data_IF_593637776888
#
_entry.id   IF_593637776888
#
_cell.length_a   1.000
_cell.length_b   1.000
_cell.length_c   1.000
_cell.angle_alpha   90.00
_cell.angle_beta   90.00
_cell.angle_gamma   90.00
#
_symmetry.space_group_name_H-M   'P 1'
#
loop_
_entity.id
_entity.type
_entity.pdbx_description
1 polymer ?
#
# COMPACT_ATOMS: atom_id res chain seq x y z
N UNK A 1 -1.52 -16.46 14.42
CA UNK A 1 -1.94 -15.65 15.00
C UNK A 1 -2.07 -14.19 14.24
N UNK A 2 -1.14 -13.33 13.76
CA UNK A 2 -1.04 -12.28 12.91
C UNK A 2 -1.80 -12.28 11.93
N UNK A 3 -2.01 -13.62 11.11
CA UNK A 3 -2.85 -14.13 9.91
C UNK A 3 -4.59 -14.07 10.35
N UNK A 4 -4.73 -13.90 11.51
CA UNK A 4 -6.34 -14.06 11.64
C UNK A 4 -7.01 -12.53 12.15
N UNK A 5 -6.35 -11.45 11.47
CA UNK A 5 -6.85 -10.54 12.21
C UNK A 5 -8.01 -9.83 10.86
N UNK A 6 -8.38 -9.25 10.98
CA UNK A 6 -10.12 -8.85 9.73
C UNK A 6 -9.06 -7.18 9.67
N UNK A 7 -10.38 -6.34 8.30
CA UNK A 7 -9.65 -5.51 7.96
C UNK A 7 -9.09 -4.44 9.05
N UNK A 8 -9.20 -4.52 9.96
CA UNK A 8 -8.94 -3.45 11.25
C UNK A 8 -7.53 -3.20 11.30
N UNK A 9 -7.07 -3.95 11.04
CA UNK A 9 -5.22 -3.69 10.72
C UNK A 9 -5.09 -3.18 9.45
N UNK A 10 -5.79 -3.02 8.50
CA UNK A 10 -4.93 -3.11 6.93
C UNK A 10 -5.15 -1.52 6.91
N UNK A 11 -5.72 -0.80 7.25
CA UNK A 11 -5.20 1.11 7.82
C UNK A 11 -4.41 1.06 8.86
N UNK A 12 -3.92 0.32 9.86
CA UNK A 12 -2.70 0.74 10.48
C UNK A 12 -1.52 0.55 9.97
N UNK A 13 -1.60 -1.20 8.92
CA UNK A 13 -0.13 -1.39 8.04
C UNK A 13 -0.05 -0.21 6.90
N UNK A 14 -1.06 0.55 6.44
CA UNK A 14 -0.81 1.20 5.51
C UNK A 14 -0.57 2.64 6.13
N UNK A 15 -0.96 3.52 7.53
CA UNK A 15 -0.25 4.51 7.96
C UNK A 15 1.38 3.74 8.33
N UNK A 16 1.82 2.74 8.31
CA UNK A 16 2.90 2.49 8.63
C UNK A 16 3.87 2.42 7.36
N UNK A 17 3.24 2.05 6.00
CA UNK A 17 3.66 2.01 4.48
C UNK A 17 3.90 3.29 4.71
N UNK A 18 2.94 4.40 4.80
CA UNK A 18 2.86 6.10 4.62
C UNK A 18 4.15 6.97 4.96
N UNK A 19 4.04 6.32 6.53
CA UNK A 19 5.05 7.03 7.37
C UNK A 19 6.43 6.15 6.82
N UNK A 20 7.19 5.24 6.19
CA UNK A 20 8.15 4.59 5.71
C UNK A 20 8.01 5.56 4.43
N UNK A 21 6.96 5.78 3.72
CA UNK A 21 7.52 6.44 2.14
C UNK A 21 8.39 8.27 2.30
N UNK A 22 7.22 8.46 3.66
CA UNK A 22 7.73 10.14 4.28
C UNK A 22 8.86 10.26 4.70
N UNK A 23 9.70 9.06 5.77
CA UNK A 23 10.92 9.01 6.15
C UNK A 23 11.77 8.75 4.43
N UNK A 24 11.27 7.99 3.29
CA UNK A 24 12.20 8.38 2.57
C UNK A 24 11.80 9.88 1.94
N UNK A 25 11.18 10.52 1.65
CA UNK A 25 10.81 11.33 1.00
C UNK A 25 11.58 12.61 1.54
N UNK A 26 11.88 13.01 3.06
CA UNK A 26 12.03 14.02 4.15
C UNK A 26 13.27 13.64 4.86
N UNK A 27 12.72 12.39 5.44
CA UNK A 27 14.03 12.32 6.35
C UNK A 27 15.72 11.85 6.29
N UNK A 28 15.52 10.88 5.06
CA UNK A 28 16.68 10.29 4.52
C UNK A 28 17.72 11.17 3.54
N UNK A 29 16.90 12.66 2.68
CA UNK A 29 17.42 13.18 2.11
C UNK A 29 18.45 14.51 3.03
N UNK A 30 17.29 14.69 4.51
CA UNK A 30 18.26 15.55 5.34
C UNK A 30 18.93 14.77 6.38
N UNK A 31 19.47 13.39 6.99
CA UNK A 31 20.00 12.79 7.36
C UNK A 31 20.23 11.49 7.02
N UNK A 32 21.20 11.70 5.89
CA UNK A 32 21.58 10.27 5.32
C UNK A 32 22.06 9.19 5.65
N UNK A 33 21.52 7.77 6.19
CA UNK A 33 21.71 7.36 7.77
C UNK A 33 21.61 5.66 7.02
N UNK A 34 22.35 4.88 6.99
CA UNK A 34 22.13 3.66 6.22
C UNK A 34 21.12 2.69 6.83
N UNK A 35 21.52 2.98 8.46
CA UNK A 35 20.77 2.17 9.34
C UNK A 35 19.24 2.66 9.31
N UNK A 36 18.90 4.01 9.25
CA UNK A 36 17.87 4.33 9.05
C UNK A 36 16.71 4.51 7.66
N UNK A 37 17.57 3.73 6.53
CA UNK A 37 17.12 3.53 5.44
C UNK A 37 16.81 1.43 5.71
N UNK A 38 17.89 0.88 6.13
CA UNK A 38 17.48 -0.51 6.30
C UNK A 38 16.36 -0.98 7.23
N UNK A 39 16.17 0.05 8.07
CA UNK A 39 14.80 -0.58 9.33
C UNK A 39 13.27 0.32 8.37
N UNK A 40 13.19 1.29 7.81
CA UNK A 40 12.14 1.62 6.81
C UNK A 40 11.88 0.10 5.71
N UNK A 41 12.55 -0.18 5.11
CA UNK A 41 13.01 -0.72 4.05
C UNK A 41 12.25 -2.55 4.86
N UNK A 42 13.16 -2.42 6.14
CA UNK A 42 12.02 -4.04 6.70
C UNK A 42 10.48 -3.54 6.99
N UNK A 43 10.61 -2.66 7.66
CA UNK A 43 9.61 -1.97 8.02
C UNK A 43 8.11 -1.89 6.87
N UNK A 44 8.60 -1.51 5.92
CA UNK A 44 7.72 -1.84 4.89
C UNK A 44 7.51 -2.85 4.09
N UNK A 45 8.68 -3.62 3.86
CA UNK A 45 8.70 -5.03 3.20
C UNK A 45 7.11 -5.79 4.00
N UNK A 46 7.85 -6.01 5.90
CA UNK A 46 6.59 -6.60 6.57
C UNK A 46 5.16 -5.86 6.22
N UNK A 47 5.31 -4.39 6.45
CA UNK A 47 3.59 -4.08 5.76
C UNK A 47 2.98 -4.10 4.87
N UNK A 48 3.20 -4.15 3.84
CA UNK A 48 3.03 -4.04 2.33
C UNK A 48 2.72 -6.05 2.10
N UNK A 49 3.99 -7.25 2.84
CA UNK A 49 3.06 -8.56 2.83
C UNK A 49 1.89 -8.66 3.65
N UNK A 50 1.62 -7.92 4.80
CA UNK A 50 0.92 -8.06 5.46
C UNK A 50 -0.84 -7.28 4.70
N UNK A 51 -0.61 -6.41 3.86
CA UNK A 51 -2.03 -6.06 3.23
C UNK A 51 -2.69 -6.93 2.62
N UNK A 52 -2.26 -7.75 1.60
CA UNK A 52 -2.56 -8.53 0.50
C UNK A 52 -3.12 -9.61 1.57
N UNK A 53 -2.64 -10.45 2.48
CA UNK A 53 -2.75 -11.28 3.36
C UNK A 53 -4.33 -11.06 3.97
N UNK A 54 -4.37 -9.74 4.87
CA UNK A 54 -5.52 -9.38 5.21
C UNK A 54 -6.84 -9.09 4.35
N UNK A 55 -6.67 -8.33 3.01
CA UNK A 55 -7.72 -7.97 2.11
C UNK A 55 -7.94 -9.27 1.20
N UNK A 56 -7.07 -10.14 0.36
CA UNK A 56 -7.39 -11.34 -0.40
C UNK A 56 -8.87 -12.05 0.52
N UNK A 57 -9.17 -12.65 2.19
CA UNK A 57 -10.04 -13.34 2.51
C UNK A 57 -11.22 -12.58 2.66
N UNK A 58 -11.13 -11.34 2.28
CA UNK A 58 -12.33 -10.48 2.93
C UNK A 58 -12.98 -10.30 2.11
N UNK A 59 -12.74 -10.75 0.51
CA UNK A 59 -13.44 -11.00 -0.78
C UNK A 59 -14.97 -11.49 -0.85
N UNK A 60 -14.54 -13.20 -0.10
CA UNK A 60 -15.63 -13.76 0.01
C UNK A 60 -16.40 -13.87 1.00
N UNK A 61 -16.14 -12.34 1.82
CA UNK A 61 -17.49 -12.06 2.67
C UNK A 61 -18.54 -11.05 2.07
N UNK A 62 -17.93 -10.40 1.14
CA UNK A 62 -18.93 -9.49 0.30
C UNK A 62 -19.26 -10.21 -0.69
N UNK A 63 -19.32 -11.21 -1.33
CA UNK A 63 -19.39 -11.72 -2.94
C UNK A 63 -20.01 -13.38 -2.56
N UNK A 64 -21.11 -13.90 -3.00
CA UNK A 64 -21.27 -14.95 -3.11
C UNK A 64 -20.44 -16.12 -4.05
N UNK A 65 -20.35 -16.83 -3.96
CA UNK A 65 -19.33 -17.65 -3.89
C UNK A 65 -19.64 -17.99 -5.66
N UNK A 66 -21.00 -18.06 -6.28
CA UNK A 66 -20.77 -18.08 -8.11
C UNK A 66 -20.32 -17.13 -8.58
N UNK A 67 -19.97 -15.32 -7.21
CA UNK A 67 -19.52 -14.92 -8.55
C UNK A 67 -18.07 -14.30 -7.87
N UNK A 68 -16.85 -15.38 -7.27
CA UNK A 68 -15.50 -14.90 -6.76
C UNK A 68 -14.72 -14.87 -7.41
N UNK A 69 -14.93 -15.76 -8.95
CA UNK A 69 -13.92 -15.76 -10.02
C UNK A 69 -14.09 -14.45 -10.52
N UNK A 70 -14.99 -14.11 -11.08
CA UNK A 70 -15.09 -12.45 -11.29
C UNK A 70 -14.82 -11.38 -10.79
N UNK A 71 -15.05 -11.48 -9.42
CA UNK A 71 -14.60 -10.63 -8.75
C UNK A 71 -13.20 -10.54 -8.50
N UNK A 72 -12.39 -11.39 -8.03
CA UNK A 72 -10.92 -11.89 -8.32
C UNK A 72 -10.33 -11.15 -9.66
N UNK A 73 -11.20 -11.44 -10.80
CA UNK A 73 -10.34 -11.27 -12.21
C UNK A 73 -10.53 -9.33 -12.22
N UNK A 74 -11.62 -9.00 -11.73
CA UNK A 74 -11.98 -7.56 -11.62
C UNK A 74 -10.82 -7.20 -10.71
N UNK A 75 -10.92 -7.60 -9.70
CA UNK A 75 -9.20 -6.99 -8.73
C UNK A 75 -7.97 -7.10 -9.44
N UNK A 76 -7.66 -8.25 -10.17
CA UNK A 76 -6.25 -8.41 -10.82
C UNK A 76 -5.88 -7.68 -11.80
N UNK A 77 -7.41 -7.44 -12.79
CA UNK A 77 -7.35 -6.24 -14.14
C UNK A 77 -7.09 -5.33 -13.71
N UNK A 78 -7.70 -4.15 -12.46
CA UNK A 78 -7.30 -3.42 -12.38
C UNK A 78 -5.99 -2.81 -11.39
N UNK A 79 -5.59 -4.13 -10.71
CA UNK A 79 -4.10 -4.28 -9.98
C UNK A 79 -3.31 -4.58 -11.54
N UNK A 80 -3.00 -5.05 -12.52
CA UNK A 80 -2.60 -4.45 -14.03
C UNK A 80 -2.14 -3.69 -14.37
N UNK A 81 -3.45 -3.07 -14.71
CA UNK A 81 -3.70 -1.71 -15.06
C UNK A 81 -2.54 -1.28 -13.84
N UNK A 82 -2.46 -0.50 -12.65
CA UNK A 82 -1.64 0.20 -11.76
C UNK A 82 -0.21 -0.30 -11.76
N UNK A 83 -0.11 -1.90 -12.47
CA UNK A 83 1.16 -2.44 -12.05
C UNK A 83 1.77 -1.82 -13.29
N UNK A 84 1.26 -1.64 -14.48
CA UNK A 84 1.32 -0.96 -15.86
C UNK A 84 2.10 0.50 -15.54
N UNK A 85 0.40 1.67 -15.18
CA UNK A 85 1.34 2.84 -15.16
C UNK A 85 1.68 3.67 -14.58
N UNK A 86 1.68 2.78 -13.28
CA UNK A 86 2.79 3.25 -12.24
C UNK A 86 4.02 3.62 -12.14
N UNK A 87 4.92 2.82 -12.46
CA UNK A 87 6.40 2.69 -12.82
C UNK A 87 6.58 3.71 -14.13
N UNK A 88 5.48 4.29 -15.50
CA UNK A 88 5.78 5.22 -15.76
C UNK A 88 5.76 6.33 -15.60
N UNK A 89 4.70 6.63 -14.73
CA UNK A 89 4.71 7.68 -14.03
C UNK A 89 5.44 7.80 -12.66
N UNK A 90 6.02 7.21 -11.69
CA UNK A 90 7.43 6.91 -10.95
C UNK A 90 8.31 7.30 -11.67
N UNK A 91 9.11 7.24 -12.73
CA UNK A 91 9.70 7.37 -13.62
C UNK A 91 9.56 8.37 -14.43
N UNK A 92 8.62 9.55 -14.86
CA UNK A 92 8.34 10.67 -15.30
C UNK A 92 8.88 11.64 -14.21
N UNK A 93 7.93 11.14 -12.82
CA UNK A 93 8.56 12.44 -11.98
C UNK A 93 9.62 12.17 -11.61
N UNK A 94 10.81 11.31 -11.80
CA UNK A 94 12.06 11.00 -11.33
C UNK A 94 12.95 12.07 -12.37
N UNK A 95 12.58 11.99 -13.62
CA UNK A 95 13.08 12.42 -14.76
C UNK A 95 12.79 14.29 -14.58
N UNK A 96 11.50 14.21 -13.98
CA UNK A 96 10.93 15.50 -13.52
C UNK A 96 11.68 16.51 -12.20
N UNK A 97 11.86 15.79 -11.80
CA UNK A 97 13.04 16.25 -10.04
C UNK A 97 13.99 16.06 -10.37
N UNK A 98 14.92 15.64 -11.56
CA UNK A 98 16.23 15.32 -11.87
C UNK A 98 16.84 16.26 -13.34
N UNK A 99 16.13 17.30 -13.83
CA UNK A 99 16.66 18.06 -15.26
C UNK A 99 18.20 18.31 -15.06
N UNK A 100 18.58 17.96 -15.98
CA UNK A 100 20.20 17.85 -16.08
C UNK A 100 20.75 17.11 -15.39
N UNK A 101 20.42 15.75 -14.98
CA UNK A 101 21.11 14.77 -14.34
C UNK A 101 22.61 14.75 -14.67
N UNK A 102 23.55 14.76 -13.91
CA UNK A 102 25.26 14.37 -14.60
C UNK A 102 25.06 12.20 -14.00
N UNK A 103 25.29 11.88 -14.84
CA UNK A 103 26.03 10.56 -14.06
C UNK A 103 27.02 10.31 -13.09
N UNK A 104 26.60 9.43 -12.22
CA UNK A 104 27.61 9.69 -10.89
C UNK A 104 27.11 10.24 -9.72
N UNK A 105 26.32 11.62 -10.06
CA UNK A 105 25.33 12.00 -8.93
C UNK A 105 24.33 11.38 -7.97
N UNK A 106 23.83 11.39 -7.06
CA UNK A 106 22.67 11.09 -6.17
C UNK A 106 21.14 11.34 -6.97
N UNK A 107 20.43 11.08 -7.19
CA UNK A 107 18.86 11.49 -7.83
C UNK A 107 18.14 11.60 -6.41
N UNK A 108 17.70 12.78 -7.07
CA UNK A 108 16.29 13.35 -5.92
C UNK A 108 15.20 12.10 -6.02
N UNK A 109 15.26 11.71 -4.96
CA UNK A 109 13.67 10.67 -4.79
C UNK A 109 12.29 11.40 -4.43
N UNK A 110 12.42 12.60 -3.76
CA UNK A 110 11.52 13.23 -3.12
C UNK A 110 10.36 13.06 -3.71
N UNK A 111 10.16 13.64 -5.02
CA UNK A 111 8.89 13.65 -5.78
C UNK A 111 8.09 12.21 -5.94
N UNK A 112 8.99 11.46 -6.45
CA UNK A 112 8.73 9.74 -6.53
C UNK A 112 7.96 9.05 -5.13
N UNK A 113 8.36 9.29 -4.07
CA UNK A 113 8.30 9.32 -2.52
C UNK A 113 7.01 9.73 -1.95
N UNK A 114 6.81 11.14 -2.61
CA UNK A 114 5.96 11.70 -2.20
C UNK A 114 4.49 10.90 -2.88
N UNK A 115 4.69 10.74 -4.08
CA UNK A 115 3.74 10.22 -4.65
C UNK A 115 2.82 9.03 -3.91
N UNK A 116 4.10 7.91 -3.73
CA UNK A 116 3.76 6.69 -2.99
C UNK A 116 3.27 7.49 -1.64
N UNK A 117 3.62 8.30 -0.73
CA UNK A 117 3.02 8.69 0.80
C UNK A 117 1.10 8.95 -0.18
N UNK A 118 1.18 9.63 -0.94
CA UNK A 118 -0.30 10.12 -1.35
C UNK A 118 -1.09 9.25 -1.46
N UNK A 119 -0.57 7.79 -2.49
CA UNK A 119 -1.33 6.93 -2.69
C UNK A 119 -1.54 5.76 -1.23
N UNK A 120 -0.82 6.19 -0.65
CA UNK A 120 -0.90 5.34 1.12
C UNK A 120 -2.16 6.18 1.75
N UNK A 121 -2.12 7.40 1.62
CA UNK A 121 -2.99 8.53 2.31
C UNK A 121 -4.59 7.85 1.29
N UNK A 122 -4.55 7.76 0.33
CA UNK A 122 -5.86 7.18 -0.78
C UNK A 122 -6.26 5.81 -0.28
N UNK A 123 -5.05 5.13 -0.68
CA UNK A 123 -5.63 3.89 -0.12
C UNK A 123 -5.73 3.54 1.75
N UNK A 124 -5.50 4.65 2.59
CA UNK A 124 -5.95 4.70 3.83
C UNK A 124 -7.63 5.21 3.80
N UNK A 125 -7.58 6.21 3.27
CA UNK A 125 -9.04 6.46 2.96
C UNK A 125 -10.31 5.64 2.72
N UNK A 126 -9.88 5.06 1.57
CA UNK A 126 -10.64 3.74 1.20
C UNK A 126 -10.75 2.74 1.84
N UNK A 127 -9.62 2.30 2.63
CA UNK A 127 -9.89 1.17 3.68
C UNK A 127 -10.55 1.91 4.83
N UNK A 128 -10.45 2.90 5.49
CA UNK A 128 -11.77 3.77 6.12
C UNK A 128 -12.83 3.46 5.38
N UNK A 129 -13.20 3.63 4.41
CA UNK A 129 -14.58 4.00 3.79
C UNK A 129 -15.34 2.59 3.40
N UNK A 130 -14.58 1.58 3.46
CA UNK A 130 -14.77 0.02 3.00
C UNK A 130 -15.30 -0.43 4.80
N UNK A 131 -14.65 0.54 5.90
CA UNK A 131 -14.85 -0.42 6.99
C UNK A 131 -15.97 0.56 7.81
N UNK A 132 -16.14 1.65 7.28
CA UNK A 132 -17.71 2.26 7.76
C UNK A 132 -18.71 1.50 6.53
N UNK A 133 -18.42 1.11 5.49
CA UNK A 133 -19.77 0.37 4.68
C UNK A 133 -20.12 -1.19 5.52
N UNK A 134 -18.66 -1.79 6.16
CA UNK A 134 -19.11 -2.79 6.98
C UNK A 134 -19.51 -2.59 7.58
N UNK A 135 -19.52 -1.75 8.67
CA UNK A 135 -20.37 -1.40 9.73
C UNK A 135 -21.69 -1.44 9.50
N UNK A 136 -22.18 -0.74 8.58
CA UNK A 136 -23.27 -0.78 7.60
C UNK A 136 -24.55 -2.12 7.64
N UNK A 137 -23.38 -2.36 6.86
CA UNK A 137 -24.11 -4.16 6.10
C UNK A 137 -23.71 -5.10 6.91
N UNK A 138 -22.94 -5.32 7.82
CA UNK A 138 -22.58 -5.92 8.74
C UNK A 138 -22.09 -7.34 8.20
N UNK A 139 -21.00 -7.09 7.28
CA UNK A 139 -20.41 -8.21 6.51
C UNK A 139 -19.35 -8.85 7.51
N UNK A 140 -18.92 -8.58 8.46
CA UNK A 140 -17.65 -8.91 9.16
C UNK A 140 -16.80 -8.76 8.78
N UNK A 141 -16.08 -7.94 8.03
CA UNK A 141 -14.99 -7.79 7.84
C UNK A 141 -13.64 -7.56 8.57
N UNK A 142 -14.19 -7.27 9.75
CA UNK A 142 -13.33 -7.24 11.12
C UNK A 142 -13.05 -8.50 11.56
N UNK A 143 -13.91 -9.57 11.85
CA UNK A 143 -13.99 -10.69 12.09
C UNK A 143 -13.08 -11.68 11.94
N UNK A 144 -12.27 -12.20 12.36
CA UNK A 144 -11.17 -13.05 11.99
C UNK A 144 -11.43 -14.45 10.69
N UNK A 145 -10.63 -14.26 9.97
CA UNK A 145 -10.81 -15.26 8.59
C UNK A 145 -10.95 -16.60 9.54
N UNK A 146 -10.71 -17.32 10.26
CA UNK A 146 -10.40 -18.50 10.90
C UNK A 146 -11.98 -18.71 11.68
N UNK A 147 -12.62 -19.12 11.44
CA UNK A 147 -14.00 -19.88 12.28
C UNK A 147 -13.10 -20.67 12.89
N UNK A 148 -13.40 -20.62 14.31
CA UNK A 148 -13.08 -21.55 15.31
C UNK A 148 -14.13 -22.58 15.34
#
# INVERSE_FOLDING_TARGET
CLLSRGLGDVYKRQVLMTVCHLIFAFVLPAYPSTLVAYGAIIILGISFSLVPAALWPSVPKIMETRYLGSAYSLIFWIQNIGLCLFPAVIGYALKFSNPGHVDGTAYNYTLPMVIFASCGIAAMLLGLWLKAEDRKKNYGLELPNIKK
#
